data_IF_731535748117
#
_entry.id   IF_731535748117
#
_cell.length_a   1.000
_cell.length_b   1.000
_cell.length_c   1.000
_cell.angle_alpha   90.00
_cell.angle_beta   90.00
_cell.angle_gamma   90.00
#
_symmetry.space_group_name_H-M   'P 1'
#
loop_
_entity.id
_entity.type
_entity.pdbx_description
1 polymer ?
#
# COMPACT_ATOMS: atom_id res chain seq x y z
N UNK A 1 3.36 -26.94 -3.17
CA UNK A 1 1.58 -25.75 -2.96
C UNK A 1 0.86 -27.33 -2.90
N UNK A 2 -0.15 -26.66 -1.70
CA UNK A 2 -1.10 -27.72 -1.69
C UNK A 2 -2.19 -27.52 -1.93
N UNK A 3 -3.04 -28.71 -2.39
CA UNK A 3 -4.11 -29.00 -3.38
C UNK A 3 -5.13 -28.14 -2.99
N UNK A 4 -5.29 -27.65 -1.37
CA UNK A 4 -6.66 -26.94 -1.36
C UNK A 4 -6.45 -25.77 -1.20
N UNK A 5 -4.86 -25.08 -1.53
CA UNK A 5 -4.85 -23.45 -1.63
C UNK A 5 -5.48 -23.09 -3.21
N UNK A 6 -4.94 -24.06 -4.16
CA UNK A 6 -5.48 -24.23 -5.76
C UNK A 6 -6.79 -24.08 -5.76
N UNK A 7 -7.81 -24.82 -4.76
CA UNK A 7 -9.02 -24.74 -5.43
C UNK A 7 -9.88 -23.73 -4.67
N UNK A 8 -9.38 -23.08 -4.06
CA UNK A 8 -9.63 -21.72 -3.16
C UNK A 8 -9.53 -20.69 -4.55
N UNK A 9 -7.99 -20.78 -4.58
CA UNK A 9 -8.03 -19.80 -6.10
C UNK A 9 -8.87 -19.69 -7.57
N UNK A 10 -9.51 -20.88 -7.69
CA UNK A 10 -9.73 -21.29 -9.00
C UNK A 10 -11.84 -21.00 -8.61
N UNK A 11 -12.00 -21.00 -7.48
CA UNK A 11 -13.16 -20.88 -7.37
C UNK A 11 -13.50 -19.01 -7.19
N UNK A 12 -12.31 -18.50 -6.41
CA UNK A 12 -12.70 -17.04 -6.46
C UNK A 12 -12.50 -16.18 -7.94
N UNK A 13 -11.92 -17.25 -9.03
CA UNK A 13 -11.52 -16.69 -10.62
C UNK A 13 -13.29 -16.80 -11.29
N UNK A 14 -13.53 -17.53 -10.81
CA UNK A 14 -15.27 -18.15 -11.59
C UNK A 14 -16.48 -17.40 -11.28
N UNK A 15 -16.44 -16.88 -10.00
CA UNK A 15 -17.16 -16.03 -9.55
C UNK A 15 -17.05 -14.62 -10.18
N UNK A 16 -16.16 -14.23 -10.40
CA UNK A 16 -15.67 -12.61 -11.13
C UNK A 16 -16.54 -12.77 -12.63
N UNK A 17 -16.91 -14.02 -13.59
CA UNK A 17 -17.13 -13.65 -14.72
C UNK A 17 -18.50 -14.18 -15.02
N UNK A 18 -19.47 -14.54 -14.30
CA UNK A 18 -20.37 -14.50 -14.14
C UNK A 18 -21.60 -13.27 -13.87
N UNK A 19 -21.01 -11.71 -13.42
CA UNK A 19 -22.02 -10.56 -13.15
C UNK A 19 -22.22 -9.86 -14.59
N UNK A 20 -23.60 -9.76 -15.19
CA UNK A 20 -23.39 -8.87 -15.97
C UNK A 20 -23.40 -7.49 -15.69
N UNK A 21 -22.42 -6.44 -15.84
CA UNK A 21 -22.18 -5.26 -15.98
C UNK A 21 -22.74 -4.60 -16.57
N UNK A 22 -23.99 -4.14 -16.20
CA UNK A 22 -24.51 -3.38 -16.50
C UNK A 22 -24.40 -1.92 -16.18
N UNK A 23 -24.31 -1.22 -16.84
CA UNK A 23 -23.55 0.56 -16.34
C UNK A 23 -24.91 1.51 -15.50
N UNK A 24 -24.68 1.46 -14.57
CA UNK A 24 -25.27 1.95 -13.50
C UNK A 24 -24.48 2.16 -12.11
N UNK A 25 -24.03 3.59 -11.94
CA UNK A 25 -22.77 3.81 -10.42
C UNK A 25 -21.56 2.77 -10.18
N UNK A 26 -20.18 3.60 -10.47
CA UNK A 26 -19.33 3.07 -10.85
C UNK A 26 -18.57 2.26 -9.06
N UNK A 27 -19.86 2.73 -7.97
CA UNK A 27 -19.11 2.32 -7.06
C UNK A 27 -19.78 0.49 -6.99
N UNK A 28 -18.79 -0.49 -7.11
CA UNK A 28 -18.52 -2.20 -6.79
C UNK A 28 -18.09 -2.51 -5.25
N UNK A 29 -19.11 -2.25 -4.66
CA UNK A 29 -19.11 -2.92 -3.37
C UNK A 29 -19.73 -4.54 -3.34
N UNK A 30 -19.55 -4.91 -2.76
CA UNK A 30 -19.49 -6.53 -2.82
C UNK A 30 -18.93 -6.94 -1.17
N UNK A 31 -20.08 -7.23 0.16
CA UNK A 31 -19.34 -8.07 1.25
C UNK A 31 -19.58 -9.41 1.41
N UNK A 32 -18.58 -10.56 1.91
CA UNK A 32 -19.12 -12.05 1.79
C UNK A 32 -18.87 -11.78 3.18
N UNK A 33 -19.73 -12.35 4.11
CA UNK A 33 -19.29 -12.77 5.51
C UNK A 33 -18.59 -14.54 5.46
N UNK A 34 -17.78 -14.84 6.25
CA UNK A 34 -17.10 -15.76 6.34
C UNK A 34 -17.82 -16.65 7.48
N UNK A 35 -17.48 -17.64 7.58
CA UNK A 35 -18.69 -18.66 8.40
C UNK A 35 -17.46 -19.23 9.21
N UNK A 36 -15.71 -18.78 9.29
CA UNK A 36 -14.33 -19.87 10.35
C UNK A 36 -13.84 -18.73 10.44
N UNK A 37 -12.90 -19.06 11.50
CA UNK A 37 -11.78 -18.19 12.07
C UNK A 37 -10.74 -18.10 10.55
N UNK A 38 -10.47 -16.97 10.46
CA UNK A 38 -8.92 -16.49 9.85
C UNK A 38 -7.78 -16.50 11.00
N UNK A 39 -7.89 -17.46 11.74
CA UNK A 39 -6.90 -17.45 13.22
C UNK A 39 -5.21 -17.00 13.11
N UNK A 40 -5.22 -17.69 11.73
CA UNK A 40 -3.82 -17.43 10.97
C UNK A 40 -2.94 -16.39 10.21
N UNK A 41 -4.30 -15.22 10.08
CA UNK A 41 -4.23 -13.77 9.62
C UNK A 41 -3.74 -12.74 10.33
N UNK A 42 -2.57 -11.75 10.15
CA UNK A 42 -2.22 -10.90 10.89
C UNK A 42 -2.91 -9.71 10.29
N UNK A 43 -3.84 -9.21 11.33
CA UNK A 43 -4.34 -7.84 11.34
C UNK A 43 -3.95 -6.71 11.51
N UNK A 44 -4.82 -5.84 10.71
CA UNK A 44 -4.27 -4.01 11.50
C UNK A 44 -5.19 -3.95 12.09
N UNK A 45 -4.49 -3.51 13.53
CA UNK A 45 -5.61 -2.95 14.75
C UNK A 45 -5.89 -1.36 14.85
N UNK A 46 -7.36 -1.09 14.87
CA UNK A 46 -7.76 0.29 14.84
C UNK A 46 -8.33 0.25 16.36
N UNK A 47 -8.62 1.18 16.96
CA UNK A 47 -9.58 1.94 18.22
C UNK A 47 -8.54 0.90 19.35
N UNK A 48 -9.53 1.09 20.30
CA UNK A 48 -9.54 0.80 21.63
C UNK A 48 -9.48 -0.55 22.50
N UNK A 49 -8.84 -0.94 23.37
CA UNK A 49 -8.89 -2.19 24.13
C UNK A 49 -11.07 -2.83 24.21
N UNK A 50 -11.44 -1.97 24.24
CA UNK A 50 -12.95 -1.56 24.49
C UNK A 50 -13.98 -2.13 22.85
N UNK A 51 -13.14 -1.14 21.78
CA UNK A 51 -13.96 -0.87 20.63
C UNK A 51 -12.88 -1.39 19.64
N UNK A 52 -12.93 -1.88 18.50
CA UNK A 52 -11.92 -2.59 17.84
C UNK A 52 -12.59 -2.92 16.41
N UNK A 53 -11.56 -2.22 15.51
CA UNK A 53 -11.95 -2.82 13.62
C UNK A 53 -10.32 -3.18 13.58
N UNK A 54 -10.49 -4.70 13.00
CA UNK A 54 -9.35 -4.98 12.54
C UNK A 54 -9.53 -5.23 11.03
N UNK A 55 -8.32 -4.81 10.00
CA UNK A 55 -7.88 -5.15 8.74
C UNK A 55 -7.17 -6.04 7.98
N UNK A 56 -7.66 -6.61 7.37
CA UNK A 56 -6.20 -7.61 6.56
C UNK A 56 -6.71 -7.24 4.96
N UNK A 57 -5.30 -6.44 4.90
CA UNK A 57 -5.14 -5.75 2.90
C UNK A 57 -4.87 -7.21 2.67
N UNK A 58 -5.44 -7.44 1.23
CA UNK A 58 -5.27 -8.96 0.59
C UNK A 58 -5.31 -8.15 -1.17
N UNK A 59 -5.31 -6.73 -1.16
CA UNK A 59 -5.55 -6.42 -2.54
C UNK A 59 -4.14 -6.49 -3.20
N UNK A 60 -3.82 -6.57 -4.54
CA UNK A 60 -2.84 -6.72 -5.59
C UNK A 60 -2.66 -5.18 -5.76
N UNK A 61 -1.44 -4.79 -5.31
CA UNK A 61 -0.69 -3.82 -5.88
C UNK A 61 -0.90 -3.19 -7.46
N UNK A 62 -2.01 -2.20 -7.89
CA UNK A 62 -2.15 -1.60 -9.25
C UNK A 62 -3.29 -1.91 -9.73
N UNK A 63 -4.54 -2.76 -8.38
CA UNK A 63 -5.64 -3.08 -9.26
C UNK A 63 -7.02 -2.21 -9.13
N UNK A 64 -7.50 -2.16 -10.00
CA UNK A 64 -8.92 -1.31 -9.57
C UNK A 64 -9.69 -1.76 -8.92
N UNK A 65 -9.48 -2.92 -8.04
CA UNK A 65 -10.58 -3.10 -6.89
C UNK A 65 -10.10 -3.36 -5.70
N UNK A 66 -9.70 -3.18 -4.76
CA UNK A 66 -9.10 -3.65 -3.19
C UNK A 66 -10.03 -4.62 -2.86
N UNK A 67 -9.34 -5.46 -2.66
CA UNK A 67 -9.75 -6.79 -1.49
C UNK A 67 -9.27 -6.48 0.33
N UNK A 68 -10.10 -6.62 1.00
CA UNK A 68 -9.96 -6.47 2.38
C UNK A 68 -10.41 -7.38 3.15
N UNK A 69 -10.08 -7.93 4.45
CA UNK A 69 -11.04 -8.51 5.40
C UNK A 69 -11.60 -7.46 6.22
N UNK A 70 -12.50 -7.13 7.09
CA UNK A 70 -13.03 -6.87 7.77
C UNK A 70 -13.25 -7.70 9.38
N UNK A 71 -13.07 -7.58 10.10
CA UNK A 71 -13.42 -8.14 11.82
C UNK A 71 -13.69 -6.84 12.96
N UNK A 72 -14.32 -7.21 13.88
CA UNK A 72 -14.25 -6.23 15.23
C UNK A 72 -15.15 -6.15 16.11
N UNK A 73 -14.75 -6.04 16.80
CA UNK A 73 -15.64 -5.87 18.59
C UNK A 73 -16.03 -3.94 19.30
N UNK A 74 -16.68 -4.69 20.14
CA UNK A 74 -17.39 -3.06 21.11
C UNK A 74 -17.80 -4.33 22.30
N UNK A 75 -17.04 -3.45 23.55
CA UNK A 75 -17.61 -3.71 24.72
C UNK A 75 -19.07 -3.48 25.30
N UNK A 76 -20.00 -4.36 25.30
CA UNK A 76 -21.16 -4.46 25.93
C UNK A 76 -21.24 -3.82 27.19
N UNK A 77 -21.73 -2.22 27.02
CA UNK A 77 -21.79 -1.38 28.24
C UNK A 77 -23.19 -2.57 29.12
N UNK A 78 -22.93 -2.40 30.58
CA UNK A 78 -23.82 -2.66 31.28
C UNK A 78 -25.04 -2.12 31.58
N UNK A 79 -25.32 -1.24 30.09
CA UNK A 79 -26.82 -0.61 30.01
C UNK A 79 -27.64 -1.27 29.51
N UNK A 80 -29.17 -1.22 29.97
CA UNK A 80 -30.71 -1.81 29.09
C UNK A 80 -30.70 -1.66 28.03
N UNK A 81 -29.86 -0.77 27.29
CA UNK A 81 -29.85 -0.59 25.48
C UNK A 81 -29.24 -1.76 24.82
N UNK A 82 -30.19 -2.59 23.92
CA UNK A 82 -29.39 -3.48 23.46
C UNK A 82 -29.18 -2.84 21.54
N UNK A 83 -27.63 -2.94 21.75
CA UNK A 83 -27.12 -2.45 20.52
C UNK A 83 -27.72 -2.68 19.15
N UNK A 84 -28.29 -3.97 19.13
CA UNK A 84 -29.38 -4.57 18.07
C UNK A 84 -29.03 -5.39 17.64
N UNK A 85 -28.85 -6.39 16.65
CA UNK A 85 -28.52 -7.62 16.05
C UNK A 85 -27.24 -7.06 14.85
N UNK A 86 -27.19 -5.76 14.62
CA UNK A 86 -26.45 -5.25 13.31
C UNK A 86 -25.41 -4.24 13.37
N UNK A 87 -24.49 -4.23 13.06
CA UNK A 87 -23.68 -3.09 12.78
C UNK A 87 -23.71 -2.46 11.64
N UNK A 88 -23.87 -1.06 11.77
CA UNK A 88 -23.43 -0.17 10.57
C UNK A 88 -21.83 -0.22 10.05
N UNK A 89 -21.56 -0.75 9.03
CA UNK A 89 -20.22 0.03 8.25
C UNK A 89 -20.75 0.58 7.13
N UNK A 90 -19.68 2.02 7.58
CA UNK A 90 -20.32 3.56 6.54
C UNK A 90 -18.84 2.73 5.47
N UNK A 91 -19.03 3.23 4.25
CA UNK A 91 -17.45 2.84 3.56
C UNK A 91 -17.95 4.68 2.46
N UNK A 92 -16.86 5.04 2.84
CA UNK A 92 -17.08 6.85 1.87
C UNK A 92 -15.82 6.30 0.69
N UNK A 93 -16.40 7.26 0.00
CA UNK A 93 -15.68 6.61 -1.21
C UNK A 93 -15.79 8.66 -1.94
N UNK A 94 -14.70 9.06 -2.63
CA UNK A 94 -14.56 10.19 -3.04
C UNK A 94 -15.82 11.09 -3.59
N UNK A 95 -16.93 10.46 -4.20
CA UNK A 95 -17.62 11.13 -4.66
C UNK A 95 -19.24 10.54 -4.14
N UNK A 96 -19.37 9.69 -3.67
CA UNK A 96 -20.18 8.77 -2.51
C UNK A 96 -19.80 8.26 -1.54
N UNK A 97 -21.49 7.53 -0.63
CA UNK A 97 -21.54 7.11 0.34
C UNK A 97 -22.23 5.78 0.62
N UNK A 98 -21.86 4.98 1.05
CA UNK A 98 -22.35 3.63 1.17
C UNK A 98 -22.28 3.08 2.68
N UNK A 99 -23.68 2.85 3.26
CA UNK A 99 -23.78 2.09 4.25
C UNK A 99 -24.45 0.29 4.16
N UNK A 100 -23.73 -0.05 4.98
CA UNK A 100 -24.27 -1.94 4.81
C UNK A 100 -24.42 -2.11 6.34
N UNK A 101 -25.38 -3.08 6.85
CA UNK A 101 -25.57 -3.52 7.53
C UNK A 101 -25.06 -4.79 7.97
N UNK A 102 -24.06 -5.07 9.24
CA UNK A 102 -23.48 -6.42 9.45
C UNK A 102 -24.14 -6.92 10.45
N UNK A 103 -24.16 -8.38 10.44
CA UNK A 103 -24.83 -9.14 11.18
C UNK A 103 -23.52 -9.21 12.60
N UNK A 104 -24.36 -8.89 13.68
CA UNK A 104 -23.30 -8.85 15.13
C UNK A 104 -23.42 -9.94 15.76
N UNK A 105 -22.52 -11.32 16.24
CA UNK A 105 -22.09 -12.21 17.36
C UNK A 105 -22.51 -11.67 18.98
N UNK A 106 -23.10 -11.82 19.29
CA UNK A 106 -22.95 -11.53 21.25
C UNK A 106 -22.18 -12.42 22.35
N UNK A 107 -21.24 -11.96 22.69
CA UNK A 107 -20.55 -12.83 23.54
C UNK A 107 -21.01 -12.34 25.12
N UNK A 108 -20.73 -12.41 26.20
CA UNK A 108 -20.95 -12.26 27.72
C UNK A 108 -20.72 -10.81 27.50
N UNK A 109 -19.46 -10.00 26.82
CA UNK A 109 -18.96 -8.87 27.46
C UNK A 109 -18.46 -7.83 26.07
N UNK A 110 -19.19 -8.73 25.11
CA UNK A 110 -18.61 -8.20 23.44
C UNK A 110 -19.73 -7.96 22.66
N UNK A 111 -19.67 -7.04 21.56
CA UNK A 111 -20.43 -7.35 20.61
C UNK A 111 -19.60 -7.43 19.55
N UNK A 112 -19.71 -9.02 18.50
CA UNK A 112 -18.51 -9.16 17.64
C UNK A 112 -19.01 -8.86 16.31
N UNK A 113 -17.82 -8.51 15.19
CA UNK A 113 -18.42 -8.89 14.19
C UNK A 113 -17.56 -10.13 13.34
N UNK A 114 -17.96 -10.44 13.10
CA UNK A 114 -17.19 -11.91 12.04
C UNK A 114 -16.40 -11.74 10.98
N UNK A 115 -15.23 -12.35 10.51
CA UNK A 115 -14.62 -11.74 9.39
C UNK A 115 -15.77 -11.64 8.08
N UNK A 116 -15.22 -10.40 7.20
CA UNK A 116 -16.17 -10.26 5.79
C UNK A 116 -14.85 -9.80 5.07
N UNK A 117 -15.48 -10.48 3.98
CA UNK A 117 -14.39 -9.93 2.65
C UNK A 117 -15.51 -8.53 2.35
N UNK A 118 -14.61 -7.87 2.24
CA UNK A 118 -14.84 -6.40 1.31
C UNK A 118 -14.22 -6.10 0.00
N UNK A 119 -15.12 -6.22 -1.13
CA UNK A 119 -14.18 -6.02 -2.75
C UNK A 119 -14.81 -4.81 -2.92
N UNK A 120 -14.13 -3.93 -2.86
CA UNK A 120 -14.55 -2.27 -3.80
C UNK A 120 -13.96 -1.42 -4.57
N UNK A 121 -14.22 -0.59 -5.31
CA UNK A 121 -13.33 0.37 -6.23
C UNK A 121 -12.66 1.20 -5.41
N UNK A 122 -11.31 1.27 -5.57
CA UNK A 122 -9.88 2.38 -5.82
C UNK A 122 -10.20 3.51 -5.43
N UNK A 123 -11.52 4.09 -5.58
CA UNK A 123 -12.11 5.44 -5.13
C UNK A 123 -12.18 5.41 -3.26
N UNK A 124 -12.40 4.13 -2.90
CA UNK A 124 -12.49 4.47 -1.44
C UNK A 124 -11.67 4.96 -0.73
N UNK A 125 -11.69 6.14 0.04
CA UNK A 125 -11.19 7.11 1.09
C UNK A 125 -11.31 6.26 2.42
N UNK A 126 -12.10 5.97 2.90
CA UNK A 126 -12.43 5.81 4.34
C UNK A 126 -13.71 4.51 4.84
N UNK A 127 -12.84 3.77 5.89
CA UNK A 127 -14.48 3.10 6.48
C UNK A 127 -14.66 3.56 7.85
N UNK A 128 -15.39 3.41 8.18
CA UNK A 128 -16.19 3.48 9.40
C UNK A 128 -17.05 2.25 10.54
N UNK A 129 -16.93 1.64 11.38
CA UNK A 129 -17.61 0.67 11.95
C UNK A 129 -17.38 1.06 13.21
N UNK A 130 -18.17 1.02 14.22
CA UNK A 130 -18.45 1.15 15.41
C UNK A 130 -18.20 2.75 15.91
N UNK A 131 -18.40 3.51 15.08
CA UNK A 131 -17.45 4.60 15.31
C UNK A 131 -16.06 5.33 15.33
N UNK A 132 -15.10 3.82 15.00
CA UNK A 132 -13.59 3.65 15.05
C UNK A 132 -13.67 4.14 13.10
N UNK A 133 -13.20 5.53 12.67
CA UNK A 133 -12.90 5.73 11.24
C UNK A 133 -11.41 5.87 11.34
N UNK A 134 -11.31 4.36 9.78
CA UNK A 134 -9.82 4.79 9.19
C UNK A 134 -9.95 4.74 7.91
N UNK A 135 -9.10 5.42 7.51
CA UNK A 135 -8.56 6.26 6.31
C UNK A 135 -7.69 4.85 5.64
N UNK A 136 -8.41 4.99 4.10
CA UNK A 136 -7.77 3.62 3.25
C UNK A 136 -6.07 3.67 2.88
N UNK A 137 -5.60 4.77 3.17
CA UNK A 137 -4.39 4.92 3.11
C UNK A 137 -3.33 4.15 4.20
N UNK A 138 -4.32 4.59 5.43
CA UNK A 138 -3.76 3.29 7.00
C UNK A 138 -3.39 1.94 6.12
N UNK A 139 -4.20 1.24 5.35
CA UNK A 139 -4.22 -0.10 5.26
C UNK A 139 -4.51 -0.49 3.56
N UNK A 140 -4.48 0.33 3.21
CA UNK A 140 -4.28 0.03 1.61
C UNK A 140 -2.92 0.76 0.85
N UNK A 141 -2.82 -0.01 0.01
CA UNK A 141 -1.74 1.00 -1.05
C UNK A 141 -2.19 1.92 -1.66
N UNK A 142 -1.86 3.42 -1.43
CA UNK A 142 -2.62 4.42 -2.25
C UNK A 142 -1.67 5.10 -2.82
N UNK A 143 -1.83 4.92 -4.43
CA UNK A 143 -0.53 6.03 -5.40
C UNK A 143 -0.70 7.37 -4.83
N UNK A 144 0.47 7.29 -4.74
CA UNK A 144 1.13 8.78 -4.54
C UNK A 144 1.87 9.15 -5.62
N UNK A 145 1.56 11.11 -5.86
CA UNK A 145 1.70 11.72 -6.57
C UNK A 145 3.31 11.76 -6.43
N UNK A 146 4.17 11.89 -7.51
CA UNK A 146 5.39 12.32 -6.94
C UNK A 146 6.30 12.92 -8.65
N UNK A 147 6.98 14.05 -8.24
CA UNK A 147 8.03 14.75 -9.09
C UNK A 147 9.13 14.03 -9.56
N UNK A 148 9.87 13.89 -10.86
CA UNK A 148 10.88 13.71 -10.84
C UNK A 148 12.19 14.93 -10.87
N UNK A 149 13.18 14.53 -10.17
CA UNK A 149 14.47 15.90 -10.01
C UNK A 149 15.79 15.86 -10.15
N UNK A 150 16.55 16.80 -10.40
CA UNK A 150 17.67 16.72 -10.96
C UNK A 150 18.14 17.34 -9.45
N UNK A 151 19.01 16.58 -9.15
CA UNK A 151 19.84 16.56 -8.00
C UNK A 151 21.63 16.52 -8.20
N UNK A 152 22.44 16.93 -7.64
CA UNK A 152 23.77 17.82 -8.40
C UNK A 152 24.85 16.46 -7.52
N UNK A 153 24.20 15.97 -6.23
CA UNK A 153 25.63 15.59 -5.27
C UNK A 153 24.84 13.90 -4.81
N UNK A 154 23.38 13.79 -4.85
CA UNK A 154 23.34 12.11 -4.19
C UNK A 154 23.27 11.46 -5.68
N UNK A 155 24.68 10.50 -5.15
CA UNK A 155 24.98 9.41 -6.16
C UNK A 155 25.65 8.30 -5.49
N UNK A 156 24.79 6.99 -5.60
CA UNK A 156 25.27 6.12 -5.45
C UNK A 156 25.88 4.76 -6.07
N UNK A 157 26.76 4.28 -6.17
CA UNK A 157 27.10 3.21 -6.81
C UNK A 157 26.56 1.38 -6.32
N UNK A 158 25.73 1.18 -5.26
CA UNK A 158 24.94 0.67 -5.21
C UNK A 158 23.63 0.82 -5.61
N UNK A 159 23.05 -0.43 -5.52
CA UNK A 159 21.61 -1.02 -6.67
C UNK A 159 20.58 -0.39 -4.92
N UNK A 160 19.36 0.33 -5.13
CA UNK A 160 18.60 0.02 -3.95
C UNK A 160 17.49 2.02 -4.30
N UNK A 161 17.01 2.30 -2.95
CA UNK A 161 16.10 3.12 -2.66
C UNK A 161 17.02 3.88 -1.47
N UNK A 162 16.85 5.22 -0.85
CA UNK A 162 17.61 5.74 0.09
C UNK A 162 16.54 7.16 0.01
N UNK A 163 16.43 7.41 1.82
CA UNK A 163 15.91 9.01 1.60
C UNK A 163 17.21 9.59 1.25
N UNK A 164 16.91 10.89 0.95
CA UNK A 164 17.59 12.27 1.05
C UNK A 164 17.21 13.20 2.00
N UNK A 165 17.75 14.18 2.33
CA UNK A 165 17.88 15.36 2.51
C UNK A 165 18.48 16.31 1.27
N UNK A 166 18.02 17.36 0.68
CA UNK A 166 18.30 18.31 -0.33
C UNK A 166 17.95 19.56 0.06
N UNK A 167 19.49 19.86 0.31
CA UNK A 167 19.46 21.45 0.92
C UNK A 167 20.19 22.48 -0.39
N UNK A 168 19.25 23.03 -0.53
CA UNK A 168 20.23 24.03 -2.15
C UNK A 168 20.37 23.60 -3.34
N UNK A 169 19.65 22.23 -3.37
CA UNK A 169 19.79 21.42 -4.22
C UNK A 169 21.12 20.71 -4.55
N UNK A 170 21.28 20.44 -3.06
CA UNK A 170 23.00 19.34 -2.95
C UNK A 170 21.83 18.45 -2.19
N UNK A 171 21.75 17.26 -2.88
CA UNK A 171 21.28 16.20 -2.46
C UNK A 171 22.45 15.27 -1.43
N UNK A 172 21.69 14.57 -0.42
CA UNK A 172 22.26 13.70 0.43
C UNK A 172 21.87 12.62 1.04
N UNK A 173 22.19 11.20 0.97
CA UNK A 173 21.48 10.28 1.67
C UNK A 173 21.11 10.45 3.43
N UNK A 174 20.33 9.92 3.35
CA UNK A 174 19.83 10.22 4.95
C UNK A 174 19.10 8.99 5.52
N UNK A 175 19.09 8.40 6.86
CA UNK A 175 18.19 7.66 7.44
C UNK A 175 16.90 9.08 8.21
N UNK A 176 17.17 10.19 8.57
CA UNK A 176 16.68 11.05 9.27
C UNK A 176 15.79 12.29 8.23
N UNK A 177 14.34 12.40 8.23
CA UNK A 177 14.30 13.24 7.36
C UNK A 177 12.84 14.54 8.32
N UNK A 178 13.73 15.71 8.08
CA UNK A 178 12.59 16.82 9.23
C UNK A 178 11.16 16.68 8.41
N UNK A 179 10.00 16.68 9.43
CA UNK A 179 9.12 16.72 9.29
C UNK A 179 8.43 17.65 8.38
N UNK A 180 9.32 18.76 8.34
CA UNK A 180 9.24 20.28 8.01
C UNK A 180 9.31 20.24 6.57
N UNK A 181 10.18 19.29 6.16
CA UNK A 181 10.86 19.38 4.49
C UNK A 181 10.02 17.76 3.79
N UNK A 182 9.82 18.32 2.31
CA UNK A 182 9.57 17.37 1.73
C UNK A 182 10.17 15.75 2.16
N UNK A 183 9.68 14.48 1.46
CA UNK A 183 10.43 13.39 1.37
C UNK A 183 11.16 13.10 -0.04
N UNK A 184 12.25 13.00 -0.16
CA UNK A 184 12.81 12.53 -1.89
C UNK A 184 13.68 11.48 -1.14
N UNK A 185 13.13 10.93 -2.41
CA UNK A 185 14.16 8.79 -2.62
C UNK A 185 15.13 9.26 -4.04
N UNK A 186 15.87 8.45 -3.67
CA UNK A 186 17.12 8.19 -4.45
C UNK A 186 16.89 7.03 -5.01
N UNK A 187 16.29 6.72 -6.09
CA UNK A 187 16.20 5.06 -6.94
C UNK A 187 18.04 4.87 -7.65
N UNK A 188 18.31 3.90 -7.36
CA UNK A 188 19.64 3.57 -8.25
C UNK A 188 19.84 2.18 -8.62
N UNK A 189 19.84 2.24 -9.86
CA UNK A 189 20.28 0.89 -10.54
C UNK A 189 21.83 0.43 -9.79
N UNK A 190 22.27 0.61 -9.29
CA UNK A 190 23.64 0.53 -9.05
C UNK A 190 24.98 0.84 -10.42
N UNK A 191 25.72 0.06 -10.10
CA UNK A 191 27.31 0.31 -10.65
C UNK A 191 26.10 -0.70 -12.11
N UNK A 192 27.39 -0.25 -13.59
CA UNK A 192 26.69 -0.94 -14.94
C UNK A 192 28.08 -0.50 -15.59
N UNK A 193 28.03 -2.01 -16.35
CA UNK A 193 29.83 -1.88 -17.12
C UNK A 193 29.91 -0.99 -18.73
N UNK A 194 28.46 -0.39 -19.05
CA UNK A 194 28.54 0.91 -19.92
C UNK A 194 27.60 1.47 -19.76
N UNK A 195 27.65 2.67 -20.56
CA UNK A 195 26.34 3.82 -20.57
C UNK A 195 25.23 3.30 -21.33
N UNK A 196 24.14 4.12 -21.28
CA UNK A 196 23.32 3.24 -22.37
C UNK A 196 21.60 2.80 -21.94
N UNK A 197 22.27 2.07 -20.05
CA UNK A 197 21.08 1.95 -19.37
C UNK A 197 19.91 3.19 -18.76
N UNK A 198 19.17 2.96 -19.16
CA UNK A 198 17.90 3.62 -18.81
C UNK A 198 16.52 3.68 -17.62
N UNK A 199 16.84 4.17 -16.47
CA UNK A 199 15.74 4.22 -15.44
C UNK A 199 14.99 4.98 -15.03
N UNK A 200 13.47 4.38 -15.11
CA UNK A 200 12.33 4.72 -14.93
C UNK A 200 11.92 4.55 -14.04
N UNK A 201 11.44 5.46 -13.00
CA UNK A 201 10.35 4.90 -11.57
C UNK A 201 8.89 5.32 -12.60
N UNK A 202 7.83 4.04 -11.99
CA UNK A 202 7.10 4.11 -12.83
C UNK A 202 5.83 4.29 -12.14
N UNK A 203 5.90 4.41 -11.06
CA UNK A 203 4.55 4.25 -9.77
C UNK A 203 5.18 4.09 -8.35
N UNK A 204 4.59 5.17 -7.43
CA UNK A 204 4.61 5.03 -5.98
C UNK A 204 3.65 5.32 -5.22
N UNK A 205 3.38 4.08 -4.31
CA UNK A 205 2.42 3.49 -3.30
C UNK A 205 2.67 3.64 -1.94
N UNK A 206 1.73 4.52 -0.86
CA UNK A 206 1.90 4.35 0.21
C UNK A 206 0.88 3.43 0.73
N UNK A 207 0.99 2.85 2.15
CA UNK A 207 0.26 2.35 2.67
C UNK A 207 0.97 2.45 4.56
N UNK A 208 -0.06 2.89 5.31
CA UNK A 208 0.56 3.09 6.60
C UNK A 208 1.81 3.59 6.96
N UNK A 209 2.74 2.92 6.89
CA UNK A 209 4.32 3.86 7.30
C UNK A 209 5.18 2.94 6.20
N UNK A 210 4.61 2.60 5.06
CA UNK A 210 5.58 1.87 3.90
C UNK A 210 5.02 2.42 2.77
N UNK A 211 6.54 2.56 2.20
CA UNK A 211 6.72 2.97 0.63
C UNK A 211 6.98 1.60 -0.41
N UNK A 212 5.86 2.08 -1.43
CA UNK A 212 6.46 1.02 -2.13
C UNK A 212 6.50 1.64 -3.42
N UNK A 213 8.05 1.62 -4.40
CA UNK A 213 8.38 2.17 -5.11
C UNK A 213 8.68 1.21 -6.70
N UNK A 214 7.97 1.55 -7.66
CA UNK A 214 8.12 0.34 -8.53
C UNK A 214 9.02 1.42 -9.93
N UNK A 215 9.92 0.83 -10.43
CA UNK A 215 11.08 1.44 -11.16
C UNK A 215 11.38 0.02 -12.56
N UNK A 216 11.68 0.44 -13.40
CA UNK A 216 12.53 -0.53 -14.61
C UNK A 216 13.57 0.52 -15.03
N UNK A 217 14.31 -0.81 -15.36
CA UNK A 217 15.85 -0.52 -15.84
C UNK A 217 15.86 -1.62 -16.78
N UNK A 218 16.21 -0.61 -18.29
CA UNK A 218 16.06 -1.42 -19.55
C UNK A 218 17.72 -0.87 -19.90
N UNK A 219 18.46 -1.86 -20.23
CA UNK A 219 19.77 -2.33 -20.32
C UNK A 219 19.51 -1.84 -22.35
N UNK A 220 21.03 -0.87 -22.74
CA UNK A 220 21.43 -0.99 -24.03
C UNK A 220 20.74 -2.14 -24.99
N UNK A 221 20.37 -2.05 -26.53
CA UNK A 221 20.83 -3.49 -27.14
C UNK A 221 22.14 -3.70 -27.72
N UNK A 222 22.64 -4.95 -27.63
CA UNK A 222 23.63 -5.37 -27.92
C UNK A 222 24.40 -4.40 -29.54
N UNK A 223 23.28 -3.90 -30.09
CA UNK A 223 23.56 -3.39 -31.22
C UNK A 223 23.81 -1.36 -31.16
N UNK A 224 23.38 -1.13 -29.59
CA UNK A 224 23.15 0.20 -29.64
C UNK A 224 25.23 0.75 -29.32
N UNK A 225 25.52 1.65 -29.94
CA UNK A 225 26.41 2.82 -29.47
C UNK A 225 26.09 3.26 -28.25
N UNK A 226 27.41 2.56 -27.66
CA UNK A 226 27.04 2.83 -26.05
C UNK A 226 28.57 3.45 -25.68
N UNK A 227 29.00 4.22 -24.49
CA UNK A 227 29.72 5.09 -23.79
C UNK A 227 30.53 3.21 -22.93
N UNK A 228 31.71 3.28 -23.39
CA UNK A 228 32.02 2.23 -22.73
C UNK A 228 33.10 2.82 -21.58
N UNK A 229 32.21 2.77 -20.43
CA UNK A 229 32.62 2.91 -19.17
C UNK A 229 31.62 3.03 -18.44
N UNK A 230 31.90 2.59 -16.87
CA UNK A 230 30.89 2.52 -15.97
C UNK A 230 30.25 3.51 -15.74
N UNK A 231 28.61 3.36 -15.36
CA UNK A 231 28.20 4.38 -14.88
C UNK A 231 26.98 3.86 -14.38
N UNK A 232 26.23 4.39 -13.14
CA UNK A 232 25.50 4.54 -12.40
C UNK A 232 24.11 5.45 -12.70
N UNK A 233 22.87 4.77 -13.21
CA UNK A 233 21.80 5.26 -13.97
C UNK A 233 21.04 5.39 -12.33
N UNK A 234 20.47 6.29 -12.27
CA UNK A 234 20.00 7.03 -10.86
C UNK A 234 18.30 8.32 -11.47
N UNK A 235 17.77 8.16 -10.19
CA UNK A 235 16.90 8.50 -10.40
C UNK A 235 16.24 9.24 -9.11
N UNK A 236 16.23 10.42 -8.78
CA UNK A 236 15.51 11.53 -7.41
C UNK A 236 14.61 11.93 -8.00
N UNK A 237 13.04 11.34 -7.11
CA UNK A 237 11.77 11.93 -6.60
C UNK A 237 11.70 13.09 -5.60
N UNK A 238 10.74 13.49 -5.79
CA UNK A 238 10.09 14.24 -5.09
C UNK A 238 8.50 13.96 -4.41
N UNK A 239 8.38 13.49 -3.01
CA UNK A 239 7.11 13.32 -2.40
C UNK A 239 6.89 14.44 -1.58
N UNK A 240 5.51 14.45 -1.24
CA UNK A 240 4.73 15.41 -0.11
C UNK A 240 5.63 15.66 1.20
N UNK A 241 5.07 16.16 2.26
CA UNK A 241 6.05 15.87 3.52
C UNK A 241 4.88 14.62 4.22
N UNK A 242 5.45 13.78 5.33
CA UNK A 242 4.63 13.12 6.10
C UNK A 242 4.95 13.34 7.32
N UNK A 243 4.04 12.76 8.41
CA UNK A 243 3.83 12.79 9.63
C UNK A 243 5.03 12.19 10.29
N UNK A 244 5.46 12.46 11.75
CA UNK A 244 6.96 12.03 11.97
C UNK A 244 6.34 10.61 12.59
N UNK A 245 7.61 9.81 12.50
CA UNK A 245 7.69 8.29 12.89
C UNK A 245 8.96 7.69 12.08
N UNK A 246 8.71 6.18 12.23
CA UNK A 246 9.69 5.23 11.61
C UNK A 246 9.01 5.02 10.46
N UNK A 247 9.73 4.40 9.03
CA UNK A 247 9.03 4.54 7.86
C UNK A 247 10.01 3.27 7.40
N UNK A 248 9.16 2.33 6.50
CA UNK A 248 9.88 1.41 5.41
C UNK A 248 9.51 2.11 4.05
N UNK A 249 10.84 2.37 3.00
CA UNK A 249 10.74 2.07 1.90
C UNK A 249 11.37 1.22 1.02
N UNK A 250 10.22 0.51 0.45
CA UNK A 250 10.76 -0.80 -0.75
C UNK A 250 10.83 -0.24 -2.13
N UNK A 251 11.65 -0.68 -2.66
CA UNK A 251 12.23 -0.66 -4.60
C UNK A 251 12.24 -2.01 -5.04
N UNK A 252 10.71 -1.89 -5.49
CA UNK A 252 10.26 -2.78 -6.87
C UNK A 252 11.37 -2.80 -8.10
N UNK A 253 12.08 -3.37 -8.57
CA UNK A 253 13.00 -2.81 -10.08
C UNK A 253 12.92 -4.23 -10.81
N UNK A 254 12.42 -3.81 -12.04
CA UNK A 254 12.26 -4.53 -13.07
C UNK A 254 13.45 -4.78 -13.73
N UNK A 255 14.06 -5.36 -14.25
CA UNK A 255 15.17 -5.13 -14.89
C UNK A 255 15.06 -6.14 -16.27
N UNK A 256 15.23 -5.56 -17.25
CA UNK A 256 15.04 -6.06 -18.60
C UNK A 256 16.19 -6.56 -19.36
N UNK A 257 16.68 -7.84 -19.32
CA UNK A 257 17.92 -8.03 -19.71
C UNK A 257 17.40 -9.35 -21.02
N UNK A 258 18.33 -8.81 -22.14
CA UNK A 258 18.00 -9.84 -23.12
C UNK A 258 16.68 -10.62 -23.30
N UNK A 259 15.55 -9.96 -23.16
CA UNK A 259 13.73 -9.94 -23.37
C UNK A 259 13.47 -10.81 -21.97
N UNK A 260 14.38 -11.12 -20.74
CA UNK A 260 13.78 -11.27 -19.65
C UNK A 260 13.68 -10.74 -18.41
N UNK A 261 12.72 -10.66 -18.11
CA UNK A 261 12.28 -10.02 -16.72
C UNK A 261 12.39 -10.43 -15.60
N UNK A 262 13.41 -9.53 -14.84
CA UNK A 262 13.86 -10.13 -13.68
C UNK A 262 13.73 -8.71 -12.75
N UNK A 263 12.53 -9.59 -11.68
CA UNK A 263 12.58 -8.53 -10.37
C UNK A 263 13.17 -8.66 -9.02
N UNK A 264 13.46 -7.89 -8.68
CA UNK A 264 14.84 -7.50 -7.28
C UNK A 264 13.45 -6.20 -6.76
N UNK A 265 13.85 -6.54 -5.28
CA UNK A 265 13.30 -6.11 -4.07
C UNK A 265 14.60 -5.52 -3.08
N UNK A 266 14.79 -3.98 -2.90
CA UNK A 266 15.54 -3.67 -1.74
C UNK A 266 14.75 -2.34 -1.03
N UNK A 267 14.94 -2.57 0.30
CA UNK A 267 14.09 -2.53 1.43
C UNK A 267 14.93 -1.34 2.21
N UNK A 268 14.87 -0.15 2.92
CA UNK A 268 15.20 0.92 4.20
C UNK A 268 14.15 1.02 4.61
N UNK A 269 15.15 1.76 5.81
CA UNK A 269 14.52 2.28 7.01
C UNK A 269 14.71 3.81 7.19
N UNK A 270 13.54 4.52 7.39
CA UNK A 270 14.08 6.15 7.59
C UNK A 270 13.34 6.49 8.67
N UNK A 271 13.66 7.34 9.26
CA UNK A 271 12.75 8.24 10.62
C UNK A 271 12.56 9.51 9.94
N UNK A 272 11.04 9.86 10.37
CA UNK A 272 10.55 11.43 9.78
C UNK A 272 11.08 11.40 11.20
N UNK A 273 11.22 13.01 11.61
CA UNK A 273 10.90 13.52 13.23
C UNK A 273 10.93 15.06 12.76
N UNK A 274 10.53 15.72 14.00
CA UNK A 274 10.72 17.33 14.08
C UNK A 274 12.22 17.49 14.30
N UNK A 275 12.59 19.02 13.84
CA UNK A 275 14.04 19.12 13.88
C UNK A 275 14.03 19.53 15.29
N UNK A 276 15.65 18.94 16.33
CA UNK A 276 15.11 18.96 17.58
C UNK A 276 16.29 20.21 17.85
N UNK A 277 15.90 21.65 18.03
CA UNK A 277 16.58 22.93 18.17
C UNK A 277 17.96 22.36 19.47
#
# INVERSE_FOLDING_TARGET
MDKKTLIISMFILLFVSMFPFNHINETNLIIIPLSRECENLSFEYFGTRSMSLQIKDMSKLGTENFVFLIKGWIFKPNTNEDMGKEAVLEIEFSDSYITKSIPITETNLYYNIEPHIVITSKNIERIKLFNIEVHTSEFLPVKQPFDVISTEKAATRITGINALNVVDSKAEITEEVSVDDNLFFLISAGEKPTGGYSLKVNEVYKKGREFIVKAELDAPSETDFVTQAFTYPQKAIKLGKYNTGQYEATLELSVNENGEKIVKYYTVTFLIREDTN
#
